data_IF_420141258594
#
_entry.id   IF_420141258594
#
_cell.length_a   1.000
_cell.length_b   1.000
_cell.length_c   1.000
_cell.angle_alpha   90.00
_cell.angle_beta   90.00
_cell.angle_gamma   90.00
#
_symmetry.space_group_name_H-M   'P 1'
#
loop_
_entity.id
_entity.type
_entity.pdbx_description
1 polymer ?
#
# COMPACT_ATOMS: atom_id res chain seq x y z
N UNK A 1 43.35 2.86 -9.60
CA UNK A 1 42.24 2.23 -10.66
C UNK A 1 41.82 1.11 -10.17
N UNK A 2 41.20 0.57 -9.52
CA UNK A 2 40.60 -0.43 -9.40
C UNK A 2 39.57 -1.06 -10.35
N UNK A 3 39.28 -1.61 -11.45
CA UNK A 3 38.16 -1.90 -12.39
C UNK A 3 37.58 -2.68 -11.67
N UNK A 4 35.99 -2.74 -11.35
CA UNK A 4 35.07 -2.83 -10.92
C UNK A 4 34.58 -3.88 -12.38
N UNK A 5 34.45 -4.93 -12.25
CA UNK A 5 33.72 -5.94 -12.63
C UNK A 5 32.48 -6.26 -12.81
N UNK A 6 31.62 -5.89 -13.70
CA UNK A 6 30.21 -5.95 -13.28
C UNK A 6 29.98 -7.72 -13.68
N UNK A 7 29.18 -8.04 -12.59
CA UNK A 7 28.85 -9.56 -13.34
C UNK A 7 27.93 -9.16 -13.66
N UNK A 8 27.92 -9.74 -15.16
CA UNK A 8 26.52 -9.74 -15.65
C UNK A 8 25.36 -11.45 -14.94
N UNK A 9 24.92 -10.68 -14.00
CA UNK A 9 23.68 -11.93 -13.38
C UNK A 9 22.43 -11.78 -14.09
N UNK A 10 22.69 -12.57 -14.87
CA UNK A 10 20.92 -12.81 -15.55
C UNK A 10 19.59 -12.48 -14.90
N UNK A 11 19.03 -11.45 -14.71
CA UNK A 11 17.67 -11.71 -13.71
C UNK A 11 16.61 -12.71 -14.25
N UNK A 12 15.80 -13.65 -13.73
CA UNK A 12 15.44 -14.43 -14.29
C UNK A 12 13.77 -13.98 -15.22
N UNK A 13 13.66 -14.32 -15.82
CA UNK A 13 12.51 -14.03 -17.22
C UNK A 13 11.70 -14.50 -16.43
N UNK A 14 10.90 -13.69 -15.64
CA UNK A 14 9.48 -14.45 -15.04
C UNK A 14 8.75 -14.76 -16.66
N UNK A 15 8.54 -16.03 -16.78
CA UNK A 15 7.60 -16.73 -17.70
C UNK A 15 6.38 -17.22 -16.87
N UNK A 16 5.01 -16.50 -17.65
CA UNK A 16 3.58 -17.19 -16.87
C UNK A 16 3.93 -18.21 -16.99
N UNK A 17 3.49 -19.33 -15.92
CA UNK A 17 2.98 -21.16 -15.96
C UNK A 17 1.39 -20.63 -16.32
N UNK A 18 1.25 -21.55 -17.60
CA UNK A 18 -0.35 -21.38 -17.96
C UNK A 18 -1.20 -22.02 -16.63
N UNK A 19 -2.39 -21.11 -16.49
CA UNK A 19 -3.15 -22.05 -15.74
C UNK A 19 -3.99 -22.77 -16.84
N UNK A 20 -4.06 -24.55 -16.30
CA UNK A 20 -4.67 -25.54 -16.58
C UNK A 20 -5.97 -25.57 -15.91
N UNK A 21 -6.80 -25.05 -17.40
CA UNK A 21 -8.07 -25.40 -16.70
C UNK A 21 -8.96 -26.85 -17.12
N UNK A 22 -9.02 -26.98 -15.39
CA UNK A 22 -10.45 -28.12 -14.98
C UNK A 22 -11.10 -27.62 -15.21
N UNK A 23 -12.08 -28.27 -16.11
CA UNK A 23 -13.71 -28.25 -15.77
C UNK A 23 -13.95 -29.19 -15.00
N UNK A 24 -15.12 -28.83 -13.97
CA UNK A 24 -15.58 -29.83 -13.52
C UNK A 24 -17.19 -29.36 -13.52
N UNK A 25 -17.99 -30.63 -13.84
CA UNK A 25 -19.61 -31.00 -13.93
C UNK A 25 -20.13 -30.42 -13.37
N UNK A 26 -21.45 -30.10 -13.31
CA UNK A 26 -22.50 -29.73 -12.76
C UNK A 26 -23.06 -31.26 -12.57
N UNK A 27 -23.82 -31.87 -11.53
CA UNK A 27 -24.56 -32.47 -11.17
C UNK A 27 -25.64 -32.25 -9.94
N UNK A 28 -26.83 -31.98 -10.86
CA UNK A 28 -28.06 -32.01 -9.81
C UNK A 28 -28.16 -33.30 -8.93
N UNK A 29 -29.16 -32.93 -7.61
CA UNK A 29 -29.46 -34.17 -7.47
C UNK A 29 -30.65 -33.26 -6.24
N UNK A 30 -32.25 -32.94 -6.80
CA UNK A 30 -33.02 -32.70 -5.80
C UNK A 30 -33.60 -33.65 -4.75
N UNK A 31 -34.34 -33.71 -4.03
CA UNK A 31 -34.48 -34.70 -3.06
C UNK A 31 -35.57 -34.39 -1.67
N UNK A 32 -37.04 -34.33 -2.19
CA UNK A 32 -37.38 -33.80 -1.28
C UNK A 32 -37.98 -34.82 0.10
N UNK A 33 -38.20 -34.86 1.11
CA UNK A 33 -38.74 -35.92 2.43
C UNK A 33 -39.43 -34.60 3.00
N UNK A 34 -40.83 -35.50 3.07
CA UNK A 34 -42.18 -34.81 4.40
C UNK A 34 -41.61 -35.19 6.11
N UNK A 35 -42.60 -34.05 6.51
CA UNK A 35 -42.93 -34.12 8.13
C UNK A 35 -43.28 -35.50 8.44
N UNK A 36 -43.62 -35.37 9.50
CA UNK A 36 -44.71 -35.45 9.99
C UNK A 36 -45.14 -34.61 11.53
N UNK A 37 -46.07 -33.63 11.75
CA UNK A 37 -46.63 -33.37 13.46
C UNK A 37 -46.67 -35.01 14.26
N UNK A 38 -46.29 -33.72 15.85
CA UNK A 38 -47.40 -34.23 16.92
C UNK A 38 -47.23 -33.32 17.79
N UNK A 39 -48.87 -33.42 17.81
CA UNK A 39 -49.28 -32.34 19.25
C UNK A 39 -48.65 -32.01 20.66
N UNK A 40 -49.36 -31.05 20.36
CA UNK A 40 -49.52 -30.22 21.98
C UNK A 40 -50.08 -31.41 23.22
N UNK A 41 -49.15 -30.74 24.53
CA UNK A 41 -50.05 -31.04 25.56
C UNK A 41 -49.37 -30.22 26.42
N UNK A 42 -50.60 -29.26 26.97
CA UNK A 42 -50.51 -28.50 28.48
C UNK A 42 -50.08 -29.41 29.81
N UNK A 43 -49.74 -28.58 30.45
CA UNK A 43 -49.71 -28.53 31.63
C UNK A 43 -48.72 -27.60 32.65
N UNK A 44 -50.21 -26.71 33.79
CA UNK A 44 -49.64 -25.68 34.66
C UNK A 44 -48.24 -25.60 36.01
N UNK A 45 -48.34 -24.63 35.59
CA UNK A 45 -47.97 -23.52 36.87
C UNK A 45 -47.91 -24.21 38.44
N UNK A 46 -46.97 -23.45 39.47
CA UNK A 46 -46.27 -21.86 39.79
C UNK A 46 -45.19 -21.90 40.25
N UNK A 47 -44.80 -20.98 40.16
CA UNK A 47 -43.90 -19.39 41.20
C UNK A 47 -42.73 -20.11 41.30
N UNK A 48 -41.50 -19.58 41.41
CA UNK A 48 -40.21 -19.24 42.52
C UNK A 48 -39.75 -18.32 41.88
N UNK A 49 -39.89 -16.99 41.91
CA UNK A 49 -39.00 -16.12 42.18
C UNK A 49 -37.64 -15.96 42.69
N UNK A 50 -36.63 -15.95 41.96
CA UNK A 50 -35.42 -16.02 42.20
C UNK A 50 -34.93 -14.90 41.19
N UNK A 51 -34.18 -13.95 42.28
CA UNK A 51 -34.05 -13.01 41.26
C UNK A 51 -32.38 -13.40 40.64
N UNK A 52 -32.42 -13.07 39.06
CA UNK A 52 -31.49 -13.65 38.49
C UNK A 52 -30.54 -12.08 38.20
N UNK A 53 -28.95 -11.78 39.30
CA UNK A 53 -28.65 -10.85 38.71
C UNK A 53 -27.74 -11.01 37.76
N UNK A 54 -27.99 -10.47 36.95
CA UNK A 54 -27.58 -10.08 35.11
C UNK A 54 -25.86 -9.97 35.64
N UNK A 55 -25.06 -10.39 35.21
CA UNK A 55 -23.61 -10.11 35.37
C UNK A 55 -23.16 -9.11 34.17
N UNK A 56 -23.52 -7.83 34.33
CA UNK A 56 -23.25 -6.80 33.23
C UNK A 56 -21.44 -6.58 33.72
N UNK A 57 -20.94 -7.05 34.70
CA UNK A 57 -19.83 -6.93 35.36
C UNK A 57 -18.31 -7.65 34.16
N UNK A 58 -19.03 -9.07 33.89
CA UNK A 58 -18.56 -10.01 33.27
C UNK A 58 -18.09 -9.58 31.97
N UNK A 59 -19.26 -9.12 31.21
CA UNK A 59 -18.49 -8.62 29.86
C UNK A 59 -17.91 -7.09 29.98
N UNK A 60 -17.85 -6.53 31.00
CA UNK A 60 -16.84 -5.53 30.64
C UNK A 60 -15.69 -5.73 30.81
N UNK A 61 -15.10 -6.73 31.53
CA UNK A 61 -13.63 -7.26 31.85
C UNK A 61 -13.07 -8.23 30.69
N UNK A 62 -14.20 -8.89 30.11
CA UNK A 62 -13.58 -9.59 28.88
C UNK A 62 -13.62 -8.33 27.56
N UNK A 63 -14.41 -7.62 27.49
CA UNK A 63 -14.26 -6.47 26.49
C UNK A 63 -12.75 -5.68 26.71
N UNK A 64 -12.45 -5.74 28.25
CA UNK A 64 -11.34 -4.53 28.46
C UNK A 64 -9.90 -5.77 27.98
N UNK A 65 -9.88 -6.70 28.61
CA UNK A 65 -8.77 -7.71 28.17
C UNK A 65 -8.65 -8.08 26.88
N UNK A 66 -10.06 -7.79 26.03
CA UNK A 66 -9.61 -8.46 24.43
C UNK A 66 -8.96 -6.54 23.76
N UNK A 67 -9.12 -6.11 24.41
CA UNK A 67 -8.70 -4.67 24.16
C UNK A 67 -7.31 -4.40 24.84
N UNK A 68 -6.94 -4.63 25.61
CA UNK A 68 -5.68 -4.66 26.61
C UNK A 68 -4.81 -5.62 25.31
N UNK A 69 -5.51 -7.11 24.80
CA UNK A 69 -4.66 -8.09 23.82
C UNK A 69 -4.61 -7.07 22.76
N UNK A 70 -5.49 -6.74 22.07
CA UNK A 70 -5.30 -5.97 20.60
C UNK A 70 -4.53 -5.22 20.84
N UNK A 71 -4.10 -3.96 22.57
CA UNK A 71 -3.22 -3.10 22.00
C UNK A 71 -2.11 -3.57 22.11
N UNK A 72 -1.61 -4.54 22.96
CA UNK A 72 -0.43 -5.42 22.80
C UNK A 72 -0.34 -6.61 21.39
N UNK A 73 -1.07 -6.69 20.50
CA UNK A 73 -0.72 -7.17 19.55
C UNK A 73 -1.08 -6.39 18.05
N UNK A 74 -1.29 -5.07 18.60
CA UNK A 74 -0.86 -3.62 17.98
C UNK A 74 0.14 -3.30 17.93
N UNK A 75 1.19 -3.54 18.56
CA UNK A 75 2.47 -2.59 18.69
C UNK A 75 2.96 -3.35 17.26
N UNK A 76 3.49 -3.03 16.34
CA UNK A 76 4.37 -2.97 15.45
C UNK A 76 5.45 -3.25 15.95
N UNK A 77 6.21 -4.45 16.34
CA UNK A 77 7.62 -4.55 17.10
C UNK A 77 8.41 -3.21 16.63
N UNK A 78 8.89 -2.29 17.59
CA UNK A 78 9.96 -1.47 17.66
C UNK A 78 10.90 -1.66 17.27
N UNK A 79 11.17 -2.81 17.05
CA UNK A 79 12.27 -3.19 16.14
C UNK A 79 12.66 -3.43 14.59
N UNK A 80 11.29 -3.36 13.41
CA UNK A 80 11.43 -3.88 12.34
C UNK A 80 11.35 -2.19 11.42
N UNK A 81 12.50 -2.27 10.67
CA UNK A 81 12.90 -0.98 9.31
C UNK A 81 11.03 -0.70 9.36
N UNK A 82 11.30 0.78 8.70
CA UNK A 82 10.53 0.71 7.86
C UNK A 82 10.53 0.73 6.56
N UNK A 83 9.24 -0.05 6.13
CA UNK A 83 9.46 -0.55 4.49
C UNK A 83 8.83 0.56 3.52
N UNK A 84 9.19 0.94 2.37
CA UNK A 84 8.64 1.89 1.45
C UNK A 84 9.31 1.28 0.27
N UNK A 85 8.22 1.44 -0.73
CA UNK A 85 8.56 1.11 -1.73
C UNK A 85 8.06 2.31 -3.22
N UNK A 86 8.85 3.18 -3.50
CA UNK A 86 9.17 4.28 -4.12
C UNK A 86 9.15 4.30 -5.57
N UNK A 87 7.97 4.08 -6.33
CA UNK A 87 7.27 3.74 -7.87
C UNK A 87 7.27 5.13 -8.56
N UNK A 88 7.83 5.29 -9.48
CA UNK A 88 7.84 6.36 -10.48
C UNK A 88 8.11 5.82 -12.15
N UNK A 89 7.10 6.80 -12.65
CA UNK A 89 6.94 6.57 -14.15
C UNK A 89 8.30 7.17 -14.76
N UNK A 90 8.88 6.51 -15.45
CA UNK A 90 10.00 7.06 -16.22
C UNK A 90 10.13 7.06 -18.37
N UNK A 91 8.95 7.44 -18.30
CA UNK A 91 9.08 7.40 -19.59
C UNK A 91 9.36 9.03 -20.14
N UNK A 92 9.46 9.41 -21.29
CA UNK A 92 10.57 10.62 -21.52
C UNK A 92 9.56 11.74 -20.85
N UNK A 93 8.36 12.31 -21.02
CA UNK A 93 7.85 13.50 -20.27
C UNK A 93 8.35 13.40 -18.85
N UNK A 94 8.59 12.36 -17.99
CA UNK A 94 9.11 12.40 -16.61
C UNK A 94 10.29 12.72 -16.47
N UNK A 95 11.46 13.66 -17.32
CA UNK A 95 12.82 13.15 -17.24
C UNK A 95 13.05 14.97 -16.47
N UNK A 96 12.31 15.58 -16.72
CA UNK A 96 12.57 17.03 -15.20
C UNK A 96 12.42 16.47 -13.90
N UNK A 97 10.89 15.70 -13.88
CA UNK A 97 10.11 15.25 -12.76
C UNK A 97 11.50 14.71 -11.83
N UNK A 98 12.00 13.07 -12.64
CA UNK A 98 12.90 12.10 -12.23
C UNK A 98 14.13 12.96 -11.98
N UNK A 99 14.74 13.94 -12.66
CA UNK A 99 15.66 14.84 -12.50
C UNK A 99 15.25 15.40 -10.59
N UNK A 100 14.07 16.28 -10.33
CA UNK A 100 13.69 16.90 -8.91
C UNK A 100 14.01 15.47 -8.08
N UNK A 101 13.08 14.15 -8.20
CA UNK A 101 13.15 13.66 -7.69
C UNK A 101 14.70 12.91 -6.97
N UNK A 102 15.93 12.99 -7.73
CA UNK A 102 16.83 12.36 -7.58
C UNK A 102 17.73 13.67 -6.75
N UNK A 103 17.21 14.60 -6.72
CA UNK A 103 17.44 15.79 -5.71
C UNK A 103 16.97 15.74 -4.61
N UNK A 104 15.73 15.50 -4.57
CA UNK A 104 14.87 15.52 -3.82
C UNK A 104 15.05 14.35 -2.55
N UNK A 105 15.37 13.20 -2.80
CA UNK A 105 15.16 12.08 -2.37
C UNK A 105 15.62 11.74 -1.22
N UNK A 106 16.92 12.31 -0.87
CA UNK A 106 17.46 12.65 0.24
C UNK A 106 16.78 13.02 1.52
N UNK A 107 15.64 14.02 1.10
CA UNK A 107 15.11 14.32 2.57
C UNK A 107 13.80 13.09 2.87
N UNK A 108 13.94 11.94 2.18
CA UNK A 108 13.03 11.02 2.95
C UNK A 108 13.38 10.40 4.01
N UNK A 109 15.06 10.26 4.00
CA UNK A 109 15.56 9.80 5.07
C UNK A 109 15.43 10.75 6.55
N UNK A 110 15.92 12.16 5.52
CA UNK A 110 16.17 13.19 6.87
C UNK A 110 14.79 13.38 7.64
N UNK A 111 13.74 12.78 7.55
CA UNK A 111 12.68 13.03 7.59
C UNK A 111 12.00 11.91 8.96
N UNK A 112 12.80 11.00 8.70
CA UNK A 112 12.16 9.94 10.20
C UNK A 112 13.70 10.19 11.28
N UNK A 113 12.92 9.77 12.56
CA UNK A 113 13.20 9.89 13.36
C UNK A 113 14.61 9.71 14.07
N UNK A 114 15.60 9.70 14.84
CA UNK A 114 17.04 8.76 14.89
C UNK A 114 17.12 7.93 15.31
N UNK A 115 16.01 7.25 15.78
CA UNK A 115 15.75 5.56 16.31
C UNK A 115 14.95 4.83 15.72
N UNK A 116 14.38 5.41 14.12
CA UNK A 116 14.25 4.31 13.06
C UNK A 116 14.55 4.20 11.91
N UNK A 117 14.47 3.18 10.89
CA UNK A 117 14.94 3.06 10.04
C UNK A 117 13.95 2.88 9.05
N UNK A 118 14.39 3.49 7.46
CA UNK A 118 14.21 3.36 6.37
C UNK A 118 14.46 2.28 5.69
N UNK A 119 14.26 1.58 4.84
CA UNK A 119 14.60 1.05 3.80
C UNK A 119 13.42 1.14 2.81
N UNK A 120 14.06 1.57 1.53
CA UNK A 120 13.18 1.95 0.27
C UNK A 120 13.35 0.99 -0.96
N UNK A 121 12.53 0.47 -1.51
CA UNK A 121 12.68 -0.01 -3.15
C UNK A 121 12.41 1.01 -4.08
N UNK A 122 13.35 1.55 -4.90
CA UNK A 122 12.89 1.85 -6.10
C UNK A 122 12.18 0.96 -7.01
N UNK A 123 11.27 1.21 -7.63
CA UNK A 123 10.33 0.69 -8.58
C UNK A 123 10.10 1.44 -9.93
N UNK A 124 10.66 1.04 -11.49
CA UNK A 124 9.67 2.21 -12.57
C UNK A 124 10.05 1.54 -13.98
N UNK A 125 8.47 2.24 -14.39
CA UNK A 125 8.56 1.45 -15.81
C UNK A 125 9.12 2.46 -16.77
N UNK A 126 9.44 1.95 -18.21
CA UNK A 126 9.60 2.24 -19.35
C UNK A 126 9.74 2.24 -20.73
N UNK A 127 9.47 2.44 -21.67
CA UNK A 127 9.19 1.84 -22.62
C UNK A 127 7.63 1.43 -22.99
N UNK A 128 8.43 0.14 -23.97
CA UNK A 128 6.79 -0.67 -23.96
C UNK A 128 6.76 -2.11 -23.21
N UNK A 129 7.77 -2.43 -22.12
CA UNK A 129 7.21 -3.56 -21.63
C UNK A 129 8.46 -3.51 -20.30
N UNK A 130 9.61 -2.76 -20.03
CA UNK A 130 10.58 -2.49 -19.07
C UNK A 130 9.87 -1.89 -17.79
N UNK A 131 9.52 -2.86 -16.62
CA UNK A 131 9.53 -2.35 -15.24
C UNK A 131 10.44 -3.07 -14.35
N UNK A 132 11.31 -2.33 -13.43
CA UNK A 132 12.23 -3.31 -12.54
C UNK A 132 12.42 -2.24 -11.50
N UNK A 133 12.53 -3.08 -10.44
CA UNK A 133 12.61 -2.82 -9.01
C UNK A 133 14.27 -2.91 -8.85
N UNK A 134 14.86 -2.20 -7.86
CA UNK A 134 15.91 -2.36 -7.43
C UNK A 134 16.22 -2.99 -6.06
N UNK A 135 17.20 -3.24 -5.66
CA UNK A 135 17.45 -3.91 -4.24
C UNK A 135 16.45 -2.77 -3.23
N UNK A 136 16.91 -3.65 -1.85
CA UNK A 136 16.23 -2.18 -0.92
C UNK A 136 17.26 -1.64 -0.29
N UNK A 137 17.51 -0.05 -0.46
CA UNK A 137 18.85 0.67 0.25
C UNK A 137 17.96 1.51 1.29
N UNK A 138 18.76 1.66 2.40
CA UNK A 138 19.36 2.09 3.26
C UNK A 138 19.11 3.28 3.28
N UNK A 139 20.22 4.37 2.36
CA UNK A 139 20.28 5.51 2.69
C UNK A 139 20.30 6.45 1.54
N UNK A 140 20.59 7.93 1.50
CA UNK A 140 20.28 8.43 0.44
C UNK A 140 20.79 8.62 -0.94
N UNK A 141 22.21 8.58 -0.86
CA UNK A 141 23.23 8.05 -1.30
C UNK A 141 23.16 6.95 -2.21
N UNK A 142 23.02 5.93 -1.45
CA UNK A 142 22.58 4.66 -2.60
C UNK A 142 21.64 4.16 -3.78
N UNK A 143 20.11 5.40 -3.16
CA UNK A 143 18.94 5.51 -3.60
C UNK A 143 19.49 6.43 -4.87
N UNK A 144 20.19 7.97 -4.71
CA UNK A 144 20.70 8.82 -5.73
C UNK A 144 21.28 7.93 -6.67
N UNK A 145 22.16 7.63 -6.90
CA UNK A 145 23.12 6.33 -7.32
C UNK A 145 21.97 5.31 -8.14
N UNK A 146 21.51 4.98 -7.87
CA UNK A 146 20.33 4.08 -8.61
C UNK A 146 19.43 4.65 -9.32
N UNK A 147 19.13 6.01 -9.14
CA UNK A 147 18.54 6.44 -9.94
C UNK A 147 19.05 7.44 -11.09
N UNK A 148 20.17 7.91 -11.01
CA UNK A 148 20.83 8.72 -11.90
C UNK A 148 21.58 7.57 -13.15
N UNK A 149 21.34 5.88 -12.49
CA UNK A 149 21.49 5.25 -13.37
C UNK A 149 20.57 5.07 -14.85
N UNK A 150 19.30 5.65 -14.41
CA UNK A 150 18.35 5.46 -15.11
C UNK A 150 17.56 6.64 -15.88
N UNK A 151 17.56 6.34 -17.43
CA UNK A 151 17.32 7.14 -18.31
C UNK A 151 15.95 7.18 -18.23
N UNK A 152 15.06 8.18 -18.97
CA UNK A 152 13.53 8.35 -19.38
C UNK A 152 13.75 7.99 -20.33
N UNK A 153 12.67 7.19 -20.95
CA UNK A 153 12.29 6.53 -22.41
C UNK A 153 10.68 6.58 -22.64
N UNK A 154 10.43 6.83 -24.32
CA UNK A 154 9.25 6.93 -24.50
C UNK A 154 8.94 5.79 -24.74
N UNK A 155 7.54 5.49 -23.84
CA UNK A 155 6.94 3.93 -23.65
C UNK A 155 5.16 4.34 -22.91
N UNK A 156 4.74 3.51 -23.08
CA UNK A 156 3.67 3.25 -22.04
C UNK A 156 3.08 3.30 -20.70
N UNK A 157 2.57 3.77 -20.07
CA UNK A 157 2.02 3.65 -18.29
C UNK A 157 2.22 2.08 -18.18
N UNK A 158 2.72 1.75 -17.42
CA UNK A 158 2.40 -0.02 -16.48
C UNK A 158 2.72 -0.01 -15.38
N UNK A 159 1.59 1.22 -14.31
CA UNK A 159 1.15 1.54 -13.25
C UNK A 159 0.46 -0.35 -12.27
N UNK A 160 0.48 -1.23 -13.20
CA UNK A 160 -0.36 -2.44 -13.00
C UNK A 160 0.25 -3.65 -12.55
N UNK A 161 1.53 -3.02 -13.43
CA UNK A 161 2.89 -3.88 -12.93
C UNK A 161 3.56 -3.45 -11.69
N UNK A 162 3.18 -2.16 -11.50
CA UNK A 162 4.25 -1.18 -9.99
C UNK A 162 3.25 -2.20 -9.06
N UNK A 163 1.91 -2.00 -8.40
CA UNK A 163 0.86 -2.43 -7.76
C UNK A 163 1.04 -4.29 -7.52
N UNK A 164 1.03 -4.77 -8.87
CA UNK A 164 1.60 -6.41 -8.57
C UNK A 164 2.37 -6.63 -7.78
N UNK A 165 4.03 -5.96 -8.09
CA UNK A 165 5.26 -5.95 -7.79
C UNK A 165 4.87 -5.66 -6.32
N UNK A 166 4.17 -4.09 -5.97
CA UNK A 166 3.83 -3.96 -4.15
C UNK A 166 3.39 -5.02 -3.58
N UNK A 167 2.17 -5.78 -4.30
CA UNK A 167 1.65 -6.55 -3.63
C UNK A 167 2.28 -7.98 -3.17
N UNK A 168 3.31 -8.62 -3.82
CA UNK A 168 4.19 -9.88 -4.42
C UNK A 168 5.20 -9.38 -3.39
N UNK A 169 5.95 -8.58 -3.05
CA UNK A 169 6.86 -7.93 -2.33
C UNK A 169 6.36 -7.98 -1.06
N UNK A 170 5.28 -7.58 -0.55
CA UNK A 170 4.33 -7.03 1.09
C UNK A 170 4.26 -8.54 1.29
N UNK A 171 3.45 -9.53 -0.01
CA UNK A 171 3.58 -10.85 0.30
C UNK A 171 4.57 -11.75 1.19
N UNK A 172 5.76 -11.92 0.85
CA UNK A 172 7.43 -12.13 1.16
C UNK A 172 7.70 -11.07 2.15
N UNK A 173 7.22 -9.89 2.30
CA UNK A 173 7.83 -9.05 3.40
C UNK A 173 7.40 -7.86 3.86
N UNK A 174 6.07 -7.63 4.41
CA UNK A 174 5.46 -6.43 5.25
C UNK A 174 6.56 -5.12 4.42
N UNK A 175 5.70 -4.32 3.79
CA UNK A 175 6.02 -3.15 3.39
C UNK A 175 4.51 -2.17 4.28
N UNK A 176 5.67 -0.77 4.50
CA UNK A 176 4.57 -0.13 5.37
C UNK A 176 3.28 1.08 4.51
N UNK A 177 4.37 1.40 2.70
CA UNK A 177 4.02 2.38 2.56
C UNK A 177 4.38 2.16 0.85
N UNK A 178 3.51 2.34 -0.14
CA UNK A 178 3.80 2.96 -1.34
C UNK A 178 3.49 4.43 -1.71
N UNK A 179 4.70 4.39 -2.60
CA UNK A 179 4.40 5.97 -3.06
C UNK A 179 4.69 5.55 -4.81
N UNK A 180 3.50 6.18 -5.46
CA UNK A 180 3.40 6.63 -6.97
C UNK A 180 3.52 7.75 -7.52
N UNK A 181 4.46 7.84 -8.38
CA UNK A 181 4.19 9.33 -9.19
C UNK A 181 5.09 9.38 -10.64
N UNK A 182 3.47 9.98 -10.90
CA UNK A 182 3.06 9.79 -12.21
C UNK A 182 2.08 10.73 -12.73
N UNK A 183 1.55 10.97 -14.26
CA UNK A 183 1.26 12.21 -14.92
C UNK A 183 0.09 11.62 -15.61
N UNK A 184 0.20 10.18 -16.26
CA UNK A 184 -0.94 9.84 -16.77
C UNK A 184 -1.69 8.66 -16.70
N UNK A 185 -2.07 7.71 -17.57
CA UNK A 185 -2.64 6.75 -16.97
C UNK A 185 -3.17 6.26 -18.27
N UNK A 186 -2.98 4.85 -18.98
CA UNK A 186 -3.21 4.69 -20.53
C UNK A 186 -4.34 2.83 -19.94
N UNK A 187 -3.98 2.89 -19.26
CA UNK A 187 -4.21 1.37 -18.47
C UNK A 187 -5.76 1.46 -18.46
N UNK A 188 -6.41 0.08 -18.28
CA UNK A 188 -7.84 0.06 -17.79
C UNK A 188 -7.70 0.11 -16.38
N UNK A 189 -8.45 0.95 -16.46
CA UNK A 189 -9.44 1.62 -15.09
C UNK A 189 -9.91 0.88 -13.78
N UNK A 190 -11.15 -0.29 -14.29
CA UNK A 190 -11.26 -1.06 -13.02
C UNK A 190 -10.01 -1.81 -12.47
N UNK A 191 -9.29 -2.35 -13.67
CA UNK A 191 -8.03 -3.50 -13.67
C UNK A 191 -7.33 -3.24 -12.61
N UNK A 192 -7.02 -1.68 -12.57
CA UNK A 192 -6.36 -0.51 -11.93
C UNK A 192 -6.43 -0.79 -10.47
N UNK A 193 -8.07 -0.57 -10.09
CA UNK A 193 -8.79 -0.06 -9.41
C UNK A 193 -9.01 -1.59 -8.22
N UNK A 194 -9.21 -2.80 -9.23
CA UNK A 194 -9.32 -4.24 -8.56
C UNK A 194 -7.51 -4.49 -8.17
N UNK A 195 -6.65 -3.71 -8.36
CA UNK A 195 -5.28 -3.85 -7.88
C UNK A 195 -4.96 -3.29 -6.74
N UNK A 196 -5.60 -1.72 -6.53
CA UNK A 196 -5.61 -0.92 -5.91
C UNK A 196 -6.14 -1.56 -4.32
N UNK A 197 -7.26 -2.32 -4.79
CA UNK A 197 -8.24 -2.57 -3.75
C UNK A 197 -7.72 -3.74 -3.11
N UNK A 198 -6.63 -4.40 -3.51
CA UNK A 198 -6.39 -6.09 -2.97
C UNK A 198 -5.08 -5.27 -2.01
N UNK A 199 -4.06 -4.19 -2.46
CA UNK A 199 -3.30 -3.84 -1.59
C UNK A 199 -4.37 -3.30 -0.35
N UNK A 200 -5.50 -2.74 -0.70
CA UNK A 200 -5.81 -1.90 0.82
C UNK A 200 -6.22 -2.73 1.73
N UNK A 201 -7.01 -4.38 0.88
CA UNK A 201 -7.24 -5.53 1.53
C UNK A 201 -5.71 -5.82 2.54
N UNK A 202 -4.98 -6.00 2.04
CA UNK A 202 -4.11 -6.23 2.49
C UNK A 202 -3.40 -5.25 3.40
N UNK A 203 -4.02 -4.17 3.77
CA UNK A 203 -3.64 -3.30 4.83
C UNK A 203 -1.69 -2.24 4.16
N UNK A 204 -1.87 -2.26 2.75
CA UNK A 204 -0.49 -1.68 2.23
C UNK A 204 -1.48 -0.44 1.60
N UNK A 205 -0.90 0.85 1.89
CA UNK A 205 -1.87 2.16 1.84
C UNK A 205 -0.45 2.43 0.59
N UNK A 206 -1.51 2.79 -0.40
CA UNK A 206 -1.22 3.61 -1.65
C UNK A 206 -0.91 5.57 -2.01
N UNK A 207 0.16 6.40 -1.31
CA UNK A 207 0.38 6.95 -1.81
C UNK A 207 0.47 7.60 -3.06
N UNK A 208 -0.42 8.08 -4.02
CA UNK A 208 -0.64 8.35 -5.07
C UNK A 208 -0.17 10.22 -5.47
N UNK A 209 0.73 10.67 -5.88
CA UNK A 209 1.20 12.09 -6.48
C UNK A 209 1.15 11.96 -8.15
N UNK A 210 0.18 13.00 -8.07
CA UNK A 210 0.02 13.11 -9.53
C UNK A 210 0.63 15.00 -10.45
N UNK A 211 1.71 14.63 -10.83
CA UNK A 211 2.01 15.86 -11.93
C UNK A 211 1.20 15.98 -12.77
N UNK A 212 0.49 17.22 -12.54
CA UNK A 212 -0.07 18.02 -14.02
C UNK A 212 -1.81 18.12 -13.53
N UNK A 213 -2.46 18.63 -14.39
CA UNK A 213 -3.47 18.65 -14.51
C UNK A 213 -4.59 17.73 -14.97
N UNK A 214 -4.19 16.82 -15.48
CA UNK A 214 -5.57 15.79 -16.30
C UNK A 214 -6.16 15.79 -14.80
N UNK A 215 -7.54 15.71 -15.27
CA UNK A 215 -8.71 15.28 -14.70
C UNK A 215 -9.23 14.17 -14.61
N UNK A 216 -9.07 13.11 -15.87
CA UNK A 216 -9.08 11.90 -15.71
C UNK A 216 -8.66 11.05 -15.16
N UNK A 217 -6.80 11.22 -15.05
CA UNK A 217 -5.68 10.88 -14.34
C UNK A 217 -6.49 10.90 -12.71
N UNK A 218 -6.74 12.31 -12.55
CA UNK A 218 -7.04 12.60 -11.32
C UNK A 218 -7.59 11.79 -10.59
N UNK A 219 -8.91 11.66 -11.36
CA UNK A 219 -10.29 10.74 -10.89
C UNK A 219 -9.89 9.15 -10.71
N UNK A 220 -9.29 8.81 -11.25
CA UNK A 220 -8.33 7.66 -11.13
C UNK A 220 -7.40 7.37 -10.29
N UNK A 221 -6.37 8.14 -10.17
CA UNK A 221 -5.83 8.39 -9.07
C UNK A 221 -6.47 8.47 -7.60
N UNK A 222 -6.96 9.17 -7.08
CA UNK A 222 -8.11 9.61 -6.18
C UNK A 222 -8.66 8.10 -6.23
N UNK A 223 -9.28 6.99 -6.85
CA UNK A 223 -10.03 6.30 -6.54
C UNK A 223 -8.77 5.24 -5.92
N UNK A 224 -7.78 4.90 -6.71
CA UNK A 224 -6.54 3.98 -6.63
C UNK A 224 -6.02 4.25 -4.75
N UNK A 225 -5.87 6.24 -3.99
CA UNK A 225 -5.36 5.97 -3.33
C UNK A 225 -7.02 5.85 -1.67
N UNK A 226 -8.06 6.13 -2.40
CA UNK A 226 -9.43 5.53 -1.64
C UNK A 226 -9.39 3.80 -1.48
N UNK A 227 -9.41 3.01 -2.60
CA UNK A 227 -8.86 1.78 -2.32
C UNK A 227 -8.16 1.09 -1.38
N UNK A 228 -6.76 1.59 -2.14
CA UNK A 228 -5.72 1.42 -1.30
C UNK A 228 -5.41 1.91 0.24
N UNK A 229 -6.79 2.75 0.73
CA UNK A 229 -6.89 3.34 1.90
C UNK A 229 -5.09 3.98 2.28
N UNK A 230 -4.84 4.78 0.95
CA UNK A 230 -4.31 5.79 0.65
C UNK A 230 -3.96 7.12 1.15
N UNK A 231 -3.31 7.78 0.24
CA UNK A 231 -3.58 9.50 -0.30
C UNK A 231 -3.36 9.57 -1.30
N UNK A 232 -3.93 10.77 -1.84
CA UNK A 232 -3.59 11.95 -3.42
C UNK A 232 -3.11 12.95 -3.31
N UNK A 233 -2.24 13.38 -3.80
CA UNK A 233 -1.64 14.65 -3.48
C UNK A 233 -1.75 14.80 -5.10
N UNK A 234 -1.89 16.49 -5.72
CA UNK A 234 -1.64 16.97 -6.69
C UNK A 234 -0.01 17.57 -6.46
N UNK A 235 0.89 17.67 -7.44
CA UNK A 235 1.63 18.52 -7.52
C UNK A 235 2.02 19.69 -8.65
N UNK A 236 3.40 20.43 -8.60
CA UNK A 236 3.43 21.28 -9.79
C UNK A 236 5.04 20.96 -10.27
N UNK A 237 5.29 20.46 -11.37
CA UNK A 237 6.97 20.35 -11.34
C UNK A 237 7.46 21.39 -11.74
N UNK A 238 7.09 22.90 -11.59
CA UNK A 238 7.72 24.10 -10.95
C UNK A 238 7.77 24.40 -9.34
N UNK A 239 7.07 23.19 -8.58
CA UNK A 239 7.48 24.08 -6.82
C UNK A 239 7.95 22.33 -6.74
N UNK A 240 9.02 22.38 -6.38
CA UNK A 240 9.64 21.26 -6.00
C UNK A 240 9.52 20.83 -4.74
N UNK A 241 9.40 22.10 -3.90
CA UNK A 241 9.13 21.81 -2.60
C UNK A 241 7.75 21.29 -2.21
N UNK A 242 6.68 21.40 -2.83
CA UNK A 242 6.21 20.65 -2.61
C UNK A 242 6.13 18.93 -2.89
N UNK A 243 6.52 18.26 -3.66
CA UNK A 243 7.11 17.04 -3.86
C UNK A 243 8.14 16.34 -3.09
N UNK A 244 9.24 17.51 -2.37
CA UNK A 244 10.03 17.21 -1.14
C UNK A 244 8.82 16.82 0.48
N UNK A 245 8.03 17.62 0.74
CA UNK A 245 7.07 17.61 1.18
C UNK A 245 6.17 16.61 1.57
N UNK A 246 5.63 16.32 0.20
CA UNK A 246 5.06 15.03 -0.01
C UNK A 246 5.96 13.65 0.46
N UNK A 247 6.98 13.62 0.00
CA UNK A 247 8.11 12.56 0.04
C UNK A 247 8.11 11.81 1.80
N UNK A 248 8.55 13.41 2.18
CA UNK A 248 9.13 13.48 3.44
C UNK A 248 7.81 13.20 4.28
N UNK A 249 6.94 13.39 4.10
CA UNK A 249 5.78 13.01 5.05
C UNK A 249 4.81 11.56 4.61
N UNK A 250 5.48 10.64 3.80
CA UNK A 250 5.07 9.37 3.36
C UNK A 250 6.33 8.82 4.02
N UNK A 251 7.69 9.08 4.13
CA UNK A 251 8.67 8.13 4.54
C UNK A 251 8.17 8.11 6.12
N UNK A 252 8.14 9.24 7.32
CA UNK A 252 7.69 9.41 7.98
C UNK A 252 6.67 8.63 8.63
N UNK A 253 5.55 8.33 7.82
CA UNK A 253 4.54 7.54 8.05
C UNK A 253 5.14 5.88 7.79
N UNK A 254 5.58 5.44 6.86
CA UNK A 254 6.50 4.64 6.71
C UNK A 254 7.03 3.92 7.83
N UNK A 255 7.80 5.23 8.44
CA UNK A 255 8.99 4.40 9.67
C UNK A 255 8.42 4.16 10.61
N UNK A 256 7.27 5.01 10.85
CA UNK A 256 6.24 5.10 12.38
C UNK A 256 4.47 5.15 12.25
N UNK A 257 4.17 5.26 11.14
CA UNK A 257 2.77 4.89 10.78
C UNK A 257 2.34 6.40 11.05
N UNK A 258 0.84 6.60 11.38
CA UNK A 258 0.19 7.70 11.74
C UNK A 258 1.18 8.84 12.82
N UNK A 259 1.73 8.23 13.60
CA UNK A 259 2.60 8.97 14.75
C UNK A 259 3.45 9.98 14.22
N UNK A 260 4.77 8.84 13.60
CA UNK A 260 5.46 10.01 13.30
C UNK A 260 4.73 10.85 11.73
N UNK A 261 4.13 10.37 10.93
CA UNK A 261 3.02 11.31 9.88
C UNK A 261 3.03 12.79 10.91
N UNK A 262 2.43 12.55 12.32
CA UNK A 262 1.27 13.86 13.02
C UNK A 262 2.82 14.48 13.48
N UNK A 263 3.95 14.13 13.55
CA UNK A 263 4.92 15.28 13.85
C UNK A 263 5.60 15.75 12.89
N UNK A 264 5.37 15.74 11.76
CA UNK A 264 5.46 16.54 11.08
C UNK A 264 4.38 17.55 10.43
N UNK A 265 5.48 19.23 10.40
CA UNK A 265 4.56 20.20 10.80
C UNK A 265 3.96 20.79 9.57
N UNK A 266 4.70 19.91 7.92
CA UNK A 266 4.09 20.34 6.84
C UNK A 266 2.72 20.58 6.26
N UNK A 267 2.12 21.32 5.56
CA UNK A 267 0.73 21.07 4.92
C UNK A 267 0.74 20.22 4.07
N UNK A 268 1.60 19.36 3.82
CA UNK A 268 1.26 17.66 2.89
C UNK A 268 0.90 16.77 4.17
N UNK A 269 1.92 16.88 5.13
CA UNK A 269 1.61 15.67 6.38
C UNK A 269 0.22 16.10 6.70
N UNK A 270 -0.36 17.23 7.01
CA UNK A 270 -1.63 17.61 7.43
C UNK A 270 -2.62 16.81 6.35
N UNK A 271 -2.53 17.43 5.56
CA UNK A 271 -3.58 17.38 4.24
C UNK A 271 -3.42 15.27 3.94
N UNK A 272 -2.02 14.57 3.96
CA UNK A 272 -1.84 13.46 3.85
C UNK A 272 -3.13 12.56 5.11
N UNK A 273 -2.43 12.88 6.18
CA UNK A 273 -3.37 12.48 7.37
C UNK A 273 -4.81 12.60 7.42
N UNK A 274 -5.41 13.81 6.95
CA UNK A 274 -6.70 14.03 7.19
C UNK A 274 -7.25 13.14 6.18
N UNK A 275 -6.54 12.95 4.94
CA UNK A 275 -7.57 11.53 4.12
C UNK A 275 -7.18 10.43 4.61
N UNK A 276 -6.12 10.15 5.34
CA UNK A 276 -6.02 8.53 5.67
C UNK A 276 -6.96 8.27 6.84
N UNK A 277 -7.24 9.77 7.62
CA UNK A 277 -8.34 9.27 9.08
C UNK A 277 -9.58 9.42 8.90
N UNK A 278 -10.37 10.07 7.47
CA UNK A 278 -11.28 9.96 7.17
C UNK A 278 -12.15 8.14 6.61
N UNK A 279 -10.68 7.36 6.43
CA UNK A 279 -11.39 6.61 6.08
C UNK A 279 -11.52 5.20 6.99
#
# INVERSE_FOLDING_TARGET
>A
MQEFTFATDEAPVFRPKQAKFIRSSAARLAGAFAGPHIQAMSEKNPARRADAVTPKTQVRDEVSVFVQKVGLMARPNAAEDGRLLFGMDATMSRQPTWDMAISLQAGMFEAIPKDAHLQVQLIYFRGLGECRASKWVLDSNALARLMSTISCQGGNTQIGRVFSHARDEHKSRRINAVIYVGDAMEENVDALCAKAGELGVMGLPLFVFQEGHDSRVEAAFREFARLSKGAYARFDSSAPQQLADLLKAVAAYASGGRAHLRLQSSGAARALLTQIEKR
#
